data_IF_436270624024
#
_entry.id   IF_436270624024
#
_cell.length_a   1.000
_cell.length_b   1.000
_cell.length_c   1.000
_cell.angle_alpha   90.00
_cell.angle_beta   90.00
_cell.angle_gamma   90.00
#
_symmetry.space_group_name_H-M   'P 1'
#
loop_
_entity.id
_entity.type
_entity.pdbx_description
1 polymer ?
#
# COMPACT_ATOMS: atom_id res chain seq x y z
N UNK A 1 -19.68 6.89 -11.20
CA UNK A 1 -21.04 7.02 -10.36
C UNK A 1 -21.11 7.27 -9.11
N UNK A 2 -21.18 6.14 -8.37
CA UNK A 2 -20.63 6.04 -6.68
C UNK A 2 -19.85 6.79 -5.92
N UNK A 3 -18.66 7.17 -6.70
CA UNK A 3 -17.45 8.39 -6.52
C UNK A 3 -17.95 9.64 -6.51
N UNK A 4 -18.62 9.84 -7.84
CA UNK A 4 -18.64 11.12 -7.93
C UNK A 4 -20.12 11.39 -7.18
N UNK A 5 -21.44 10.48 -6.94
CA UNK A 5 -22.29 11.21 -6.07
C UNK A 5 -21.92 11.76 -4.73
N UNK A 6 -20.49 10.63 -4.37
CA UNK A 6 -19.98 11.12 -2.83
C UNK A 6 -19.52 12.78 -2.86
N UNK A 7 -18.43 12.82 -3.64
CA UNK A 7 -17.75 13.92 -4.24
C UNK A 7 -18.76 15.06 -3.85
N UNK A 8 -19.83 15.08 -4.34
CA UNK A 8 -21.19 15.93 -4.82
C UNK A 8 -21.95 15.83 -3.46
N UNK A 9 -21.92 15.25 -3.06
CA UNK A 9 -22.89 14.72 -1.33
C UNK A 9 -22.41 15.79 -0.43
N UNK A 10 -20.60 15.48 -0.40
CA UNK A 10 -19.41 16.05 0.34
C UNK A 10 -20.11 18.32 -0.23
N UNK A 11 -19.20 17.96 -1.44
CA UNK A 11 -19.04 19.36 -1.88
C UNK A 11 -17.76 20.23 -1.36
N UNK A 12 -17.00 19.55 -0.85
CA UNK A 12 -16.01 20.09 -0.64
C UNK A 12 -14.85 19.96 -1.31
N UNK A 13 -13.50 21.06 -1.88
CA UNK A 13 -12.89 20.48 -2.68
C UNK A 13 -11.44 19.34 -2.13
N UNK A 14 -11.62 19.01 -0.69
CA UNK A 14 -10.66 18.26 0.00
C UNK A 14 -11.44 17.46 0.76
N UNK A 15 -12.54 17.19 0.40
CA UNK A 15 -13.85 16.36 1.84
C UNK A 15 -13.77 16.56 3.20
N UNK A 16 -13.72 17.70 3.43
CA UNK A 16 -13.88 18.34 4.82
C UNK A 16 -15.23 18.26 5.36
N UNK A 17 -16.09 18.04 4.28
CA UNK A 17 -17.59 17.56 5.13
C UNK A 17 -17.82 16.21 5.66
N UNK A 18 -17.16 15.43 4.89
CA UNK A 18 -18.06 14.14 4.99
C UNK A 18 -16.81 13.14 6.08
N UNK A 19 -15.58 13.61 5.25
CA UNK A 19 -14.12 12.95 5.29
C UNK A 19 -13.59 11.74 4.50
N UNK A 20 -12.52 11.93 3.52
CA UNK A 20 -12.03 11.40 2.88
C UNK A 20 -12.01 9.17 3.07
N UNK A 21 -11.54 9.18 4.40
CA UNK A 21 -11.70 7.99 5.05
C UNK A 21 -13.13 6.93 4.91
N UNK A 22 -14.44 8.07 5.41
CA UNK A 22 -15.81 7.60 5.31
C UNK A 22 -16.23 7.66 3.58
N UNK A 23 -16.07 8.35 3.14
CA UNK A 23 -16.10 8.53 1.13
C UNK A 23 -15.52 6.93 0.81
N UNK A 24 -13.95 6.65 0.91
CA UNK A 24 -13.29 6.02 0.51
C UNK A 24 -13.63 4.21 1.24
N UNK A 25 -14.22 4.46 2.12
CA UNK A 25 -14.97 3.14 2.87
C UNK A 25 -16.42 2.90 2.28
N UNK A 26 -17.25 3.45 2.16
CA UNK A 26 -18.18 3.22 1.38
C UNK A 26 -18.10 2.79 -0.54
N UNK A 27 -17.52 3.68 -1.03
CA UNK A 27 -16.75 3.28 -2.30
C UNK A 27 -16.18 1.97 -2.32
N UNK A 28 -15.09 1.60 -1.63
CA UNK A 28 -14.79 0.42 -1.24
C UNK A 28 -16.15 -0.74 -1.21
N UNK A 29 -17.00 -0.47 0.21
CA UNK A 29 -17.84 -1.51 0.04
C UNK A 29 -18.81 -1.76 -0.93
N UNK A 30 -19.25 -0.86 -1.85
CA UNK A 30 -20.12 -1.32 -3.31
C UNK A 30 -19.28 -1.84 -3.87
N UNK A 31 -17.92 -1.27 -4.05
CA UNK A 31 -17.12 -2.26 -4.99
C UNK A 31 -17.45 -4.37 -4.79
N UNK A 32 -16.99 -4.64 -3.48
CA UNK A 32 -17.36 -5.48 -3.03
C UNK A 32 -18.50 -5.94 -2.86
N UNK A 33 -19.48 -5.21 -2.79
CA UNK A 33 -20.93 -5.58 -3.22
C UNK A 33 -20.89 -5.92 -4.57
N UNK A 34 -20.66 -5.36 -5.79
CA UNK A 34 -20.97 -5.31 -6.67
C UNK A 34 -20.23 -6.13 -7.59
N UNK A 35 -19.02 -6.85 -6.74
CA UNK A 35 -18.21 -8.09 -7.05
C UNK A 35 -18.93 -9.51 -6.95
N UNK A 36 -19.48 -9.49 -5.24
CA UNK A 36 -20.08 -10.26 -5.06
C UNK A 36 -21.69 -10.47 -5.74
N UNK A 37 -22.03 -9.65 -5.81
CA UNK A 37 -23.60 -9.58 -7.22
C UNK A 37 -23.35 -10.65 -8.10
N UNK A 38 -22.02 -10.37 -8.90
CA UNK A 38 -21.56 -10.52 -10.00
C UNK A 38 -20.93 -12.46 -9.92
N UNK A 39 -20.82 -12.23 -8.72
CA UNK A 39 -19.68 -13.95 -8.83
C UNK A 39 -18.36 -13.64 -8.89
N UNK A 40 -17.95 -12.48 -8.88
CA UNK A 40 -16.39 -12.79 -9.79
C UNK A 40 -15.45 -11.79 -8.67
N UNK A 41 -14.22 -11.98 -8.54
CA UNK A 41 -13.26 -11.68 -7.49
C UNK A 41 -13.18 -9.80 -8.14
N UNK A 42 -12.56 -9.20 -6.77
CA UNK A 42 -12.92 -7.79 -6.76
C UNK A 42 -11.87 -7.05 -7.87
N UNK A 43 -10.89 -7.90 -7.88
CA UNK A 43 -9.84 -7.42 -9.41
C UNK A 43 -10.43 -7.44 -10.29
N UNK A 44 -11.14 -8.14 -10.74
CA UNK A 44 -11.95 -8.78 -12.38
C UNK A 44 -12.95 -7.74 -12.26
N UNK A 45 -14.07 -7.36 -10.96
CA UNK A 45 -15.04 -5.98 -11.23
C UNK A 45 -14.38 -4.56 -11.41
N UNK A 46 -12.83 -4.81 -10.77
CA UNK A 46 -12.72 -3.19 -11.11
C UNK A 46 -11.74 -3.43 -12.45
N UNK A 47 -10.99 -4.47 -13.29
CA UNK A 47 -10.40 -3.85 -14.55
C UNK A 47 -12.49 -4.02 -15.34
N UNK A 48 -13.02 -4.70 -14.98
CA UNK A 48 -14.09 -4.56 -16.58
C UNK A 48 -14.94 -3.41 -16.26
N UNK A 49 -14.69 -2.16 -14.45
CA UNK A 49 -14.78 -0.97 -14.58
C UNK A 49 -13.60 0.00 -15.41
N UNK A 50 -12.49 -0.52 -15.29
CA UNK A 50 -11.51 0.32 -16.58
C UNK A 50 -11.45 0.13 -17.43
N UNK A 51 -12.54 -1.25 -18.14
CA UNK A 51 -12.27 -1.47 -19.55
C UNK A 51 -11.13 -2.41 -19.65
N UNK A 52 -9.97 -2.95 -18.99
CA UNK A 52 -8.79 -3.93 -18.69
C UNK A 52 -9.09 -5.18 -18.90
N UNK A 53 -8.55 -5.63 -20.05
CA UNK A 53 -9.00 -7.41 -20.63
C UNK A 53 -7.21 -8.52 -19.87
N UNK A 54 -8.29 -9.22 -19.95
CA UNK A 54 -6.99 -10.43 -19.25
C UNK A 54 -6.13 -10.41 -20.61
N UNK A 55 -4.89 -11.22 -20.39
CA UNK A 55 -4.45 -11.01 -19.14
C UNK A 55 -4.24 -10.47 -18.20
N UNK A 56 -4.18 -11.03 -17.22
CA UNK A 56 -3.82 -9.50 -15.66
C UNK A 56 -2.20 -10.04 -15.26
N UNK A 57 -1.52 -8.89 -15.04
CA UNK A 57 -0.17 -9.34 -14.33
C UNK A 57 -0.22 -8.64 -13.04
N UNK A 58 0.29 -9.52 -12.04
CA UNK A 58 0.78 -9.28 -10.52
C UNK A 58 1.78 -7.57 -10.35
N UNK A 59 1.33 -6.81 -10.14
CA UNK A 59 2.39 -6.06 -10.38
C UNK A 59 3.72 -5.74 -9.55
N UNK A 60 4.62 -5.13 -9.94
CA UNK A 60 6.66 -5.36 -8.82
C UNK A 60 5.95 -5.09 -7.79
N UNK A 61 6.27 -5.94 -6.79
CA UNK A 61 6.10 -5.13 -5.29
C UNK A 61 6.46 -4.37 -4.86
N UNK A 62 6.47 -3.46 -3.96
CA UNK A 62 7.21 -2.56 -3.96
C UNK A 62 7.30 -2.86 -1.88
N UNK A 63 8.23 -3.12 -1.39
CA UNK A 63 8.30 -3.17 0.29
C UNK A 63 9.11 -2.03 0.57
N UNK A 64 8.38 -1.73 1.66
CA UNK A 64 8.95 -0.18 2.61
C UNK A 64 9.66 -0.91 3.99
N UNK A 65 10.88 -0.58 3.93
CA UNK A 65 12.38 -1.43 4.90
C UNK A 65 12.50 -0.55 5.93
N UNK A 66 12.63 0.96 5.72
CA UNK A 66 13.13 2.14 6.52
C UNK A 66 11.86 3.06 6.54
N UNK A 67 11.46 3.70 7.66
CA UNK A 67 11.17 4.80 7.73
C UNK A 67 11.76 6.14 8.02
N UNK A 68 11.17 7.38 7.67
CA UNK A 68 11.63 8.14 8.37
C UNK A 68 10.40 9.51 8.62
N UNK A 69 11.83 10.60 8.50
CA UNK A 69 10.03 11.62 8.66
C UNK A 69 9.65 12.51 9.93
N UNK A 70 8.85 13.01 9.81
CA UNK A 70 8.03 13.43 10.83
C UNK A 70 7.11 12.11 11.69
N UNK A 71 6.52 11.12 10.93
CA UNK A 71 5.60 9.92 11.40
C UNK A 71 6.71 9.31 12.26
N UNK A 72 8.05 9.09 11.88
CA UNK A 72 8.50 7.92 12.71
C UNK A 72 9.34 8.24 13.71
N UNK A 73 9.10 9.49 14.11
CA UNK A 73 10.02 10.52 15.08
C UNK A 73 11.36 10.38 14.98
N UNK A 74 12.25 9.80 13.72
CA UNK A 74 13.64 9.88 13.47
C UNK A 74 14.22 11.29 12.64
N UNK A 75 15.61 11.05 12.71
CA UNK A 75 15.91 12.42 11.61
C UNK A 75 16.30 12.50 10.69
N UNK A 76 15.96 11.49 10.14
CA UNK A 76 15.97 10.79 8.81
C UNK A 76 15.17 11.81 8.02
N UNK A 77 15.30 12.25 7.02
CA UNK A 77 14.84 13.25 6.01
C UNK A 77 13.76 12.72 5.27
N UNK A 78 13.90 11.78 5.15
CA UNK A 78 13.27 11.02 4.16
C UNK A 78 11.91 9.96 4.36
N UNK A 79 10.91 10.11 4.36
CA UNK A 79 9.82 9.24 4.65
C UNK A 79 9.95 7.57 4.86
N UNK A 80 10.05 7.82 3.40
CA UNK A 80 10.15 5.72 2.98
C UNK A 80 11.42 5.61 2.22
N UNK A 81 11.92 4.10 2.39
CA UNK A 81 13.13 3.98 1.56
C UNK A 81 12.27 2.29 1.32
N UNK A 82 12.39 2.15 0.16
CA UNK A 82 11.32 1.02 -0.36
C UNK A 82 12.56 -0.32 -1.33
N UNK A 83 12.33 -1.35 -1.08
CA UNK A 83 13.15 -2.09 -2.17
C UNK A 83 11.94 -2.98 -3.11
N UNK A 84 12.60 -3.11 -3.99
CA UNK A 84 11.86 -4.05 -5.73
C UNK A 84 12.59 -4.86 -6.10
N UNK A 85 12.15 -5.87 -5.86
CA UNK A 85 13.12 -6.88 -6.62
C UNK A 85 12.80 -7.34 -7.55
N UNK A 86 13.35 -6.35 -8.50
CA UNK A 86 13.07 -6.12 -10.31
C UNK A 86 13.56 -7.28 -10.91
N UNK A 87 14.89 -8.25 -10.05
CA UNK A 87 15.59 -9.50 -11.32
C UNK A 87 14.36 -10.86 -11.04
N UNK A 88 13.45 -10.85 -10.23
CA UNK A 88 12.64 -11.95 -9.59
C UNK A 88 12.12 -12.50 -10.54
N UNK A 89 11.60 -13.50 -10.67
CA UNK A 89 11.18 -14.73 -12.00
C UNK A 89 10.03 -14.61 -11.30
N UNK A 90 9.23 -14.53 -10.25
CA UNK A 90 7.59 -14.42 -9.64
C UNK A 90 7.45 -13.94 -8.73
N UNK A 91 6.01 -13.50 -8.17
CA UNK A 91 5.41 -12.79 -7.44
C UNK A 91 6.01 -13.40 -6.05
N UNK A 92 6.45 -14.61 -5.89
CA UNK A 92 5.84 -15.39 -4.47
C UNK A 92 7.94 -14.90 -4.96
N UNK A 93 8.92 -15.53 -5.96
CA UNK A 93 10.38 -15.22 -5.16
C UNK A 93 10.24 -13.48 -4.67
N UNK A 94 9.80 -12.45 -5.58
CA UNK A 94 9.97 -10.99 -5.27
C UNK A 94 9.34 -11.17 -3.76
N UNK A 95 8.43 -11.52 -2.66
CA UNK A 95 8.33 -11.80 -1.72
C UNK A 95 9.03 -12.20 -0.96
N UNK A 96 9.43 -13.54 -1.17
CA UNK A 96 10.83 -14.26 -0.23
C UNK A 96 12.02 -13.30 -0.73
N UNK A 97 12.82 -12.88 -1.53
CA UNK A 97 13.94 -11.49 -1.54
C UNK A 97 13.83 -11.08 -0.60
N UNK A 98 12.52 -9.91 -0.74
CA UNK A 98 12.15 -8.80 0.16
C UNK A 98 12.16 -9.19 1.33
N UNK A 99 11.17 -10.12 1.87
CA UNK A 99 11.41 -10.83 3.23
C UNK A 99 12.63 -11.08 3.69
N UNK A 100 13.53 -11.99 2.86
CA UNK A 100 15.18 -12.32 3.38
C UNK A 100 15.86 -11.01 3.60
N UNK A 101 15.51 -10.10 2.88
CA UNK A 101 16.18 -8.64 2.67
C UNK A 101 15.78 -8.04 3.82
N UNK A 102 14.62 -7.97 4.51
CA UNK A 102 13.75 -7.11 5.83
C UNK A 102 14.23 -7.41 7.01
N UNK A 103 14.65 -8.87 6.69
CA UNK A 103 15.12 -9.40 8.00
C UNK A 103 16.58 -9.52 8.18
N UNK A 104 16.98 -9.48 6.96
CA UNK A 104 18.58 -9.49 7.14
C UNK A 104 19.04 -7.83 7.43
N UNK A 105 18.70 -6.59 7.02
CA UNK A 105 18.66 -5.27 7.08
C UNK A 105 18.19 -5.34 9.11
N UNK A 106 17.06 -5.54 9.27
CA UNK A 106 17.23 -5.91 10.97
C UNK A 106 18.40 -5.90 11.62
N UNK A 107 18.98 -6.95 11.58
CA UNK A 107 20.19 -7.51 11.66
C UNK A 107 21.18 -6.82 11.92
N UNK A 108 21.64 -6.27 10.61
CA UNK A 108 22.75 -5.17 10.30
C UNK A 108 22.54 -4.23 11.42
N UNK A 109 21.28 -3.54 11.27
CA UNK A 109 20.82 -2.35 12.02
C UNK A 109 21.21 -2.56 13.13
N UNK A 110 20.57 -3.92 14.12
CA UNK A 110 20.78 -3.95 15.56
C UNK A 110 22.31 -4.11 15.73
N UNK A 111 23.17 -5.24 15.10
CA UNK A 111 24.74 -4.92 14.81
C UNK A 111 25.23 -3.69 15.22
N UNK A 112 25.10 -2.77 14.21
CA UNK A 112 25.55 -1.59 14.04
C UNK A 112 25.26 -0.59 15.16
N UNK A 113 24.31 -0.31 15.58
CA UNK A 113 23.78 0.73 16.00
C UNK A 113 22.77 0.61 17.71
N UNK A 114 22.85 -0.92 17.81
CA UNK A 114 22.09 -1.57 19.23
C UNK A 114 20.51 -1.32 18.78
N UNK A 115 20.30 -1.96 19.83
CA UNK A 115 18.53 -1.88 19.90
C UNK A 115 18.12 -0.73 20.85
N UNK A 116 18.97 -0.27 21.70
CA UNK A 116 18.98 0.62 22.49
C UNK A 116 19.27 2.22 22.13
N UNK A 117 18.59 2.40 20.82
CA UNK A 117 18.88 3.86 20.37
C UNK A 117 17.60 4.68 20.52
N UNK A 118 17.50 5.78 21.10
CA UNK A 118 16.61 6.77 20.62
C UNK A 118 16.79 7.61 19.07
N UNK A 119 17.02 6.26 18.59
CA UNK A 119 17.52 6.00 17.21
C UNK A 119 16.73 4.99 16.23
N UNK A 120 15.81 4.61 16.64
CA UNK A 120 15.44 3.32 16.20
C UNK A 120 14.82 3.75 14.83
N UNK A 121 15.80 3.13 14.23
CA UNK A 121 15.17 3.02 12.32
C UNK A 121 13.70 2.20 12.26
N UNK A 122 12.75 2.85 12.27
CA UNK A 122 11.77 2.62 12.38
C UNK A 122 11.29 1.82 10.85
N UNK A 123 11.36 0.05 11.11
CA UNK A 123 11.10 -0.69 10.35
C UNK A 123 9.70 -0.50 9.26
N UNK A 124 9.27 -0.75 8.35
CA UNK A 124 8.07 -0.40 7.43
C UNK A 124 7.56 -1.78 7.75
#
# INVERSE_FOLDING_TARGET
EIAEFLLKLDGTPNKSKLGANAMLGVSIACAYAAAAEKDVPLYKHIASLANVKEPFALPLPCFNVINGGKHAGNKIAFQEFMICPTGASSFQQAMKMASETYHTLKKVIDSKYGIDGEHSVTLG
#
